data_IF_689316542524
#
_entry.id   IF_689316542524
#
_cell.length_a   1.000
_cell.length_b   1.000
_cell.length_c   1.000
_cell.angle_alpha   90.00
_cell.angle_beta   90.00
_cell.angle_gamma   90.00
#
_symmetry.space_group_name_H-M   'P 1'
#
loop_
_entity.id
_entity.type
_entity.pdbx_description
1 polymer ?
#
# COMPACT_ATOMS: atom_id res chain seq x y z
N UNK A 1 3.40 -6.35 5.43
CA UNK A 1 3.32 -5.95 6.57
C UNK A 1 3.77 -4.59 7.38
N UNK A 2 5.17 -4.37 7.60
CA UNK A 2 5.65 -3.27 7.44
C UNK A 2 5.07 -2.04 6.96
N UNK A 3 5.31 -2.19 5.99
CA UNK A 3 4.12 -0.67 4.67
C UNK A 3 2.97 -0.26 5.08
N UNK A 4 2.03 -1.69 5.60
CA UNK A 4 0.61 -1.33 5.55
C UNK A 4 0.75 -0.37 7.54
N UNK A 5 1.49 -1.23 8.55
CA UNK A 5 1.76 -0.33 9.81
C UNK A 5 2.13 1.21 9.37
N UNK A 6 3.22 0.95 8.84
CA UNK A 6 3.93 2.92 8.57
C UNK A 6 3.00 3.60 8.05
N UNK A 7 2.40 2.95 6.81
CA UNK A 7 1.01 3.88 5.83
C UNK A 7 -0.27 4.41 7.34
N UNK A 8 -0.28 3.04 7.78
CA UNK A 8 -1.73 3.58 8.58
C UNK A 8 -1.57 4.67 9.53
N UNK A 9 -0.18 4.42 10.23
CA UNK A 9 0.42 4.70 11.51
C UNK A 9 0.66 6.58 11.07
N UNK A 10 1.48 6.81 9.92
CA UNK A 10 1.70 7.90 9.45
C UNK A 10 0.15 8.92 8.93
N UNK A 11 -0.41 8.04 8.20
CA UNK A 11 -1.66 8.39 7.78
C UNK A 11 -2.55 8.80 8.79
N UNK A 12 -3.12 7.85 10.08
CA UNK A 12 -3.33 8.23 11.43
C UNK A 12 -3.34 9.32 11.89
N UNK A 13 -1.30 9.77 12.03
CA UNK A 13 -0.70 10.85 13.00
C UNK A 13 -1.09 12.28 11.99
N UNK A 14 -1.32 12.19 10.58
CA UNK A 14 -1.47 13.48 10.29
C UNK A 14 -2.95 13.60 9.79
N UNK A 15 -3.79 12.51 9.82
CA UNK A 15 -5.13 13.55 9.65
C UNK A 15 -5.30 13.87 11.16
N UNK A 16 -4.84 13.48 12.63
CA UNK A 16 -4.80 14.03 13.82
C UNK A 16 -4.10 15.23 13.90
N UNK A 17 -3.45 15.67 13.45
CA UNK A 17 -2.24 16.30 13.68
C UNK A 17 -1.75 17.51 12.22
N UNK A 18 -2.92 19.11 12.64
CA UNK A 18 -2.33 20.06 11.29
C UNK A 18 -0.71 19.86 10.40
N UNK A 19 0.01 20.16 12.12
CA UNK A 19 1.30 20.25 11.97
C UNK A 19 1.74 19.06 11.16
N UNK A 20 1.61 17.47 11.28
CA UNK A 20 1.94 16.67 10.71
C UNK A 20 1.04 16.31 9.28
N UNK A 21 0.23 17.23 9.29
CA UNK A 21 -0.53 16.91 7.63
C UNK A 21 0.20 17.69 6.90
N UNK A 22 0.70 19.44 7.60
CA UNK A 22 1.54 19.94 6.74
C UNK A 22 2.68 19.62 6.01
N UNK A 23 3.41 18.82 6.80
CA UNK A 23 4.77 18.43 6.81
C UNK A 23 4.43 16.89 5.63
N UNK A 24 3.56 15.91 6.30
CA UNK A 24 3.85 14.40 5.69
C UNK A 24 2.92 14.52 4.30
N UNK A 25 1.92 15.01 3.96
CA UNK A 25 0.95 15.25 3.00
C UNK A 25 1.37 15.80 1.82
N UNK A 26 2.77 16.99 1.57
CA UNK A 26 3.10 17.63 -0.06
C UNK A 26 4.64 15.90 0.02
N UNK A 27 5.00 15.54 1.14
CA UNK A 27 5.77 14.39 0.83
C UNK A 27 5.16 13.21 0.43
N UNK A 28 4.08 12.84 0.85
CA UNK A 28 3.18 11.78 0.43
C UNK A 28 2.90 11.90 -1.09
N UNK A 29 2.31 12.86 -1.39
CA UNK A 29 1.92 13.51 -3.14
C UNK A 29 3.06 13.55 -3.81
N UNK A 30 4.54 14.09 -3.79
CA UNK A 30 5.73 14.22 -4.22
C UNK A 30 5.95 12.12 -4.68
N UNK A 31 5.71 11.88 -3.46
CA UNK A 31 6.32 9.94 -3.83
C UNK A 31 5.16 9.48 -4.16
N UNK A 32 3.85 9.56 -3.98
CA UNK A 32 2.88 9.08 -4.87
C UNK A 32 2.56 10.01 -6.58
N UNK A 33 3.38 11.05 -7.21
CA UNK A 33 3.60 11.28 -8.61
C UNK A 33 5.12 11.16 -9.17
N UNK A 34 5.91 10.09 -8.47
CA UNK A 34 7.13 9.49 -9.10
C UNK A 34 6.91 8.04 -9.52
N UNK A 35 7.03 8.19 -10.67
CA UNK A 35 6.98 6.84 -11.53
C UNK A 35 7.02 5.52 -10.44
N UNK A 36 6.46 5.00 -9.68
CA UNK A 36 6.77 3.92 -8.96
C UNK A 36 8.48 3.15 -9.89
N UNK A 37 8.39 2.86 -10.72
CA UNK A 37 9.88 2.04 -11.77
C UNK A 37 11.02 2.67 -11.08
N UNK A 38 11.14 3.78 -11.39
CA UNK A 38 11.67 5.04 -10.99
C UNK A 38 13.21 4.59 -9.86
N UNK A 39 12.07 4.33 -9.05
CA UNK A 39 12.36 4.00 -7.80
C UNK A 39 13.07 2.66 -7.69
N UNK A 40 13.67 1.53 -8.41
CA UNK A 40 13.75 0.56 -8.29
C UNK A 40 15.57 0.79 -8.59
N UNK A 41 16.23 1.18 -9.44
CA UNK A 41 17.51 1.27 -9.56
C UNK A 41 18.34 2.14 -7.93
N UNK A 42 17.18 3.52 -7.82
CA UNK A 42 17.49 3.89 -6.23
C UNK A 42 17.81 2.87 -5.37
N UNK A 43 17.28 1.67 -5.08
CA UNK A 43 17.11 1.06 -3.87
C UNK A 43 17.83 0.19 -4.19
N UNK A 44 18.28 -0.27 -5.10
CA UNK A 44 18.96 -1.03 -5.74
C UNK A 44 20.57 -0.67 -5.24
N UNK A 45 20.84 0.67 -5.35
CA UNK A 45 21.94 1.30 -5.33
C UNK A 45 22.25 1.25 -3.82
N UNK A 46 21.19 1.75 -3.01
CA UNK A 46 21.24 2.07 -1.47
C UNK A 46 21.35 0.60 -1.13
N UNK A 47 20.96 -0.40 -1.26
CA UNK A 47 20.71 -1.31 -0.29
C UNK A 47 21.35 -2.89 -1.13
N UNK A 48 21.28 -2.72 -2.23
CA UNK A 48 21.95 -3.76 -2.87
C UNK A 48 20.74 -4.63 -3.80
N UNK A 49 21.61 -6.10 -4.31
CA UNK A 49 20.85 -6.70 -5.58
C UNK A 49 19.85 -7.29 -4.94
N UNK A 50 20.06 -7.81 -3.72
CA UNK A 50 19.31 -8.47 -2.52
C UNK A 50 17.94 -8.33 -2.41
N UNK A 51 16.77 -9.24 -1.49
CA UNK A 51 15.77 -9.19 -1.06
C UNK A 51 15.79 -7.81 0.01
N UNK A 52 16.53 -6.69 -0.04
CA UNK A 52 15.80 -5.33 1.09
C UNK A 52 15.89 -5.04 0.07
N UNK A 53 16.08 -4.25 -1.09
CA UNK A 53 16.02 -3.32 -2.69
C UNK A 53 14.38 -3.69 -2.96
N UNK A 54 14.41 -4.68 -2.89
CA UNK A 54 12.35 -5.47 -3.44
C UNK A 54 11.81 -5.27 -2.38
N UNK A 55 11.79 -5.42 -0.70
CA UNK A 55 11.40 -5.22 0.50
C UNK A 55 11.13 -3.62 0.15
N UNK A 56 11.83 -2.81 0.02
CA UNK A 56 12.23 -0.84 0.43
C UNK A 56 10.82 -0.72 -0.42
N UNK A 57 11.16 -0.98 -2.01
CA UNK A 57 10.33 -0.82 -3.24
C UNK A 57 8.55 -1.05 -2.70
N UNK A 58 8.46 -2.48 -2.62
CA UNK A 58 7.02 -2.78 -2.19
C UNK A 58 6.70 -1.91 -1.00
N UNK A 59 7.39 -1.81 0.17
CA UNK A 59 7.28 -0.97 1.72
C UNK A 59 6.58 0.55 1.23
N UNK A 60 7.18 1.05 0.50
CA UNK A 60 6.77 2.65 0.19
C UNK A 60 5.71 2.62 -0.35
N UNK A 61 5.66 1.70 -1.52
CA UNK A 61 4.41 1.82 -2.55
C UNK A 61 2.92 1.06 -1.51
N UNK A 62 2.94 0.00 -0.55
CA UNK A 62 2.12 0.15 0.31
C UNK A 62 1.97 1.39 1.35
N UNK A 63 2.88 1.86 1.57
CA UNK A 63 3.42 3.03 2.77
C UNK A 63 2.40 4.44 2.27
N UNK A 64 2.96 4.40 1.06
CA UNK A 64 1.77 5.18 0.03
C UNK A 64 0.26 5.32 0.31
N UNK A 65 -0.02 4.15 -0.51
CA UNK A 65 -1.23 4.19 -0.35
C UNK A 65 -1.86 4.03 0.62
N UNK A 66 -1.36 2.86 2.26
CA UNK A 66 -2.30 2.88 3.23
C UNK A 66 -2.19 4.51 3.56
N UNK A 67 -1.53 5.19 3.87
CA UNK A 67 -0.87 7.04 4.29
C UNK A 67 -2.85 7.53 3.79
N UNK A 68 -2.61 7.37 2.43
CA UNK A 68 -3.83 7.80 1.77
C UNK A 68 -5.40 7.53 2.01
N UNK A 69 -5.32 5.98 2.13
CA UNK A 69 -6.41 5.70 2.86
C UNK A 69 -7.13 5.78 3.87
N UNK A 70 -6.40 6.10 4.52
CA UNK A 70 -6.33 6.30 6.43
C UNK A 70 -6.50 7.62 6.13
N UNK A 71 -5.67 8.97 5.93
CA UNK A 71 -6.18 10.31 5.94
C UNK A 71 -6.76 10.60 5.67
N UNK A 72 -7.33 10.25 4.00
CA UNK A 72 -8.98 10.35 3.29
C UNK A 72 -9.77 9.55 4.63
N UNK A 73 -9.65 8.36 4.58
CA UNK A 73 -10.86 8.06 5.43
C UNK A 73 -11.26 8.49 6.79
N UNK A 74 -10.10 9.48 7.44
CA UNK A 74 -10.44 10.30 8.97
C UNK A 74 -11.21 11.45 7.85
N UNK A 75 -10.35 12.23 7.44
CA UNK A 75 -11.47 13.61 5.79
C UNK A 75 -12.39 13.63 5.95
N UNK A 76 -13.11 12.63 5.13
CA UNK A 76 -14.45 12.12 4.97
C UNK A 76 -15.44 12.05 5.70
N UNK A 77 -14.78 11.43 6.97
CA UNK A 77 -15.95 11.11 8.01
C UNK A 77 -16.99 12.74 8.30
N UNK A 78 -18.51 12.70 8.59
CA UNK A 78 -19.37 13.72 8.56
C UNK A 78 -19.15 14.58 9.28
N UNK A 79 -18.83 15.64 9.54
CA UNK A 79 -18.49 16.55 10.48
C UNK A 79 -19.94 16.75 11.58
N UNK A 80 -20.77 16.65 10.91
CA UNK A 80 -22.03 16.43 11.90
C UNK A 80 -22.20 15.62 13.08
N UNK A 81 -21.66 14.46 12.56
CA UNK A 81 -21.64 12.92 13.40
C UNK A 81 -20.19 13.67 14.47
N UNK A 82 -19.10 14.06 13.86
CA UNK A 82 -18.18 14.97 15.09
C UNK A 82 -18.77 15.51 16.37
N UNK A 83 -19.35 16.76 15.48
CA UNK A 83 -20.47 17.94 16.16
C UNK A 83 -21.07 17.59 17.35
N UNK A 84 -21.91 16.24 17.02
CA UNK A 84 -22.97 15.74 17.72
C UNK A 84 -22.49 15.09 18.96
N UNK A 85 -21.32 14.27 18.58
CA UNK A 85 -21.05 13.49 20.03
C UNK A 85 -19.84 14.51 20.95
N UNK A 86 -19.60 15.75 20.14
CA UNK A 86 -18.80 16.97 20.83
C UNK A 86 -20.17 17.68 22.11
N UNK A 87 -21.71 17.52 21.33
CA UNK A 87 -22.37 18.14 21.88
C UNK A 87 -22.67 17.68 23.22
N UNK A 88 -22.42 16.11 22.93
CA UNK A 88 -23.33 15.27 24.39
C UNK A 88 -22.23 15.12 24.95
N UNK A 89 -21.12 15.44 25.48
CA UNK A 89 -19.62 15.78 26.18
C UNK A 89 -18.73 14.81 25.70
N UNK A 90 -18.47 14.13 24.65
CA UNK A 90 -17.92 13.26 23.83
C UNK A 90 -16.45 14.01 23.74
N UNK A 91 -15.38 13.74 24.80
CA UNK A 91 -13.92 13.95 24.46
C UNK A 91 -13.04 13.43 23.05
N UNK A 92 -12.05 13.74 23.28
CA UNK A 92 -11.10 13.50 21.85
C UNK A 92 -11.00 12.13 21.61
N UNK A 93 -10.92 11.18 22.58
CA UNK A 93 -10.91 9.65 22.59
C UNK A 93 -11.77 9.06 22.52
N UNK A 94 -13.08 9.50 22.41
CA UNK A 94 -14.35 8.82 22.73
C UNK A 94 -14.18 8.81 20.97
N UNK A 95 -14.23 10.09 20.28
CA UNK A 95 -14.05 10.28 18.77
C UNK A 95 -13.25 9.51 18.15
N UNK A 96 -12.08 9.48 19.14
CA UNK A 96 -11.07 7.94 18.14
C UNK A 96 -11.66 6.63 17.84
N UNK A 97 -12.03 6.20 18.99
CA UNK A 97 -12.81 5.07 19.05
C UNK A 97 -13.17 5.02 18.66
N UNK A 98 -14.67 5.92 18.44
CA UNK A 98 -16.42 5.54 17.94
C UNK A 98 -16.53 5.94 16.80
N UNK A 99 -15.64 6.68 16.12
CA UNK A 99 -15.75 7.19 14.86
C UNK A 99 -14.77 6.94 13.77
N UNK A 100 -13.32 8.18 14.57
CA UNK A 100 -12.56 7.34 13.56
C UNK A 100 -11.84 5.93 12.70
N UNK A 101 -11.42 5.19 14.05
CA UNK A 101 -10.98 4.02 14.24
C UNK A 101 -11.78 2.89 13.01
N UNK A 102 -13.21 3.03 13.36
CA UNK A 102 -13.95 2.36 12.52
C UNK A 102 -14.26 2.95 11.04
N UNK A 103 -14.42 4.04 11.01
CA UNK A 103 -13.89 4.68 9.84
C UNK A 103 -12.48 4.76 8.91
N UNK A 104 -11.76 4.44 9.51
CA UNK A 104 -10.10 3.99 8.57
C UNK A 104 -10.50 2.53 8.78
N UNK A 105 -10.69 1.54 9.52
CA UNK A 105 -10.88 0.47 9.67
C UNK A 105 -11.69 0.37 7.62
N UNK A 106 -12.88 0.97 7.92
CA UNK A 106 -13.87 0.59 6.23
C UNK A 106 -12.77 0.93 5.32
N UNK A 107 -12.03 2.00 5.35
CA UNK A 107 -11.09 2.91 4.20
C UNK A 107 -9.94 1.66 4.02
N UNK A 108 -9.32 1.08 5.12
CA UNK A 108 -7.58 0.03 5.42
C UNK A 108 -8.51 -1.29 4.65
N UNK A 109 -9.56 -1.56 4.93
CA UNK A 109 -10.11 -2.77 4.48
C UNK A 109 -10.36 -2.75 2.51
N UNK A 110 -10.99 -1.81 2.06
CA UNK A 110 -11.28 -1.17 0.94
C UNK A 110 -10.12 -1.32 -0.21
N UNK A 111 -9.26 -0.87 0.77
CA UNK A 111 -7.99 -0.99 -0.25
C UNK A 111 -7.07 -1.90 0.47
N UNK A 112 -7.23 -3.07 0.92
CA UNK A 112 -6.01 -4.10 1.24
C UNK A 112 -5.86 -5.00 0.00
N UNK A 113 -6.77 -4.82 -0.59
CA UNK A 113 -6.27 -5.98 -2.16
C UNK A 113 -5.40 -5.34 -2.63
N UNK A 114 -5.55 -4.01 -3.07
CA UNK A 114 -4.82 -2.75 -3.72
C UNK A 114 -3.57 -2.93 -3.20
N UNK A 115 -3.42 -2.74 -1.86
CA UNK A 115 -2.19 -2.81 -1.09
C UNK A 115 -0.90 -4.40 -1.29
N UNK A 116 -2.19 -5.27 -1.34
CA UNK A 116 -1.65 -6.69 -1.86
C UNK A 116 -0.62 -6.52 -3.49
N UNK A 117 -1.33 -5.93 -4.35
CA UNK A 117 -1.26 -5.67 -5.78
C UNK A 117 -0.16 -4.86 -5.92
N UNK A 118 -0.30 -3.89 -4.98
CA UNK A 118 1.55 -3.25 -5.28
C UNK A 118 2.10 -3.97 -4.50
N UNK A 119 2.03 -4.37 -3.12
CA UNK A 119 3.55 -5.21 -2.58
C UNK A 119 4.00 -6.12 -3.73
N UNK A 120 3.11 -7.19 -4.57
CA UNK A 120 3.83 -7.64 -5.60
C UNK A 120 3.96 -7.14 -6.64
N UNK A 121 3.17 -5.92 -7.06
CA UNK A 121 4.36 -5.54 -7.98
C UNK A 121 5.51 -4.66 -7.80
N UNK A 122 5.72 -3.73 -6.20
CA UNK A 122 6.97 -3.52 -5.94
C UNK A 122 8.48 -4.63 -5.51
N UNK A 123 7.83 -5.96 -5.52
CA UNK A 123 8.76 -6.94 -5.37
C UNK A 123 9.23 -7.51 -6.95
N UNK A 124 8.13 -7.71 -7.84
CA UNK A 124 8.44 -7.88 -9.22
C UNK A 124 9.38 -7.02 -9.77
N UNK A 125 8.72 -5.74 -10.21
CA UNK A 125 9.49 -4.48 -10.57
C UNK A 125 11.04 -4.37 -9.58
N UNK A 126 11.25 -4.62 -8.64
CA UNK A 126 12.82 -4.70 -8.00
C UNK A 126 13.50 -5.81 -8.60
N UNK A 127 12.60 -7.26 -8.85
CA UNK A 127 12.88 -8.74 -9.07
C UNK A 127 13.82 -8.07 -10.65
N UNK A 128 12.89 -7.20 -11.38
CA UNK A 128 13.04 -7.24 -12.96
C UNK A 128 14.19 -6.40 -13.00
N UNK A 129 14.75 -5.17 -12.68
CA UNK A 129 15.32 -4.13 -12.40
C UNK A 129 16.61 -4.85 -12.37
N UNK A 130 17.00 -5.22 -11.26
CA UNK A 130 18.30 -5.99 -10.86
C UNK A 130 18.25 -7.38 -9.34
N UNK A 131 18.06 -8.51 -9.97
CA UNK A 131 17.85 -9.72 -9.64
C UNK A 131 18.62 -10.90 -10.33
N UNK A 132 19.64 -11.71 -9.85
CA UNK A 132 19.40 -13.52 -10.21
C UNK A 132 18.43 -14.26 -10.36
N UNK A 133 16.89 -14.40 -9.81
CA UNK A 133 15.93 -14.83 -9.52
C UNK A 133 14.91 -14.20 -9.30
N UNK A 134 13.92 -15.09 -9.33
CA UNK A 134 12.43 -14.61 -9.83
C UNK A 134 11.62 -14.74 -10.79
N UNK A 135 10.03 -14.04 -10.73
CA UNK A 135 9.24 -14.17 -11.94
C UNK A 135 9.70 -12.72 -12.67
N UNK A 136 10.53 -11.62 -11.93
CA UNK A 136 10.94 -10.50 -12.75
C UNK A 136 12.24 -10.71 -12.92
N UNK A 137 13.33 -11.68 -12.52
CA UNK A 137 14.73 -11.62 -13.31
C UNK A 137 14.17 -12.54 -14.72
N UNK A 138 13.11 -13.34 -14.49
CA UNK A 138 13.01 -14.68 -15.65
C UNK A 138 12.08 -13.70 -16.88
N UNK A 139 11.10 -12.62 -16.32
CA UNK A 139 10.58 -12.00 -17.35
C UNK A 139 11.77 -10.55 -17.87
N UNK A 140 12.39 -10.36 -17.54
CA UNK A 140 13.88 -9.48 -17.89
C UNK A 140 14.50 -10.33 -18.61
N UNK A 141 14.69 -11.87 -18.83
CA UNK A 141 15.42 -12.63 -19.37
C UNK A 141 15.43 -12.90 -20.64
N UNK A 142 13.81 -13.15 -20.82
CA UNK A 142 12.93 -13.44 -21.75
C UNK A 142 13.05 -11.82 -22.36
N UNK A 143 12.87 -10.67 -22.40
CA UNK A 143 12.75 -9.64 -22.84
C UNK A 143 14.36 -9.44 -23.32
N UNK A 144 15.28 -9.65 -22.65
CA UNK A 144 16.83 -9.58 -23.14
C UNK A 144 16.73 -10.77 -24.51
N UNK A 145 16.67 -11.53 -24.07
CA UNK A 145 17.07 -12.95 -25.48
C UNK A 145 15.51 -12.40 -26.44
N UNK A 146 14.83 -11.48 -26.60
CA UNK A 146 14.03 -10.99 -27.26
C UNK A 146 12.82 -12.42 -27.71
N UNK A 147 12.97 -13.33 -26.90
CA UNK A 147 12.09 -14.65 -26.55
C UNK A 147 10.58 -14.25 -26.16
N UNK A 148 9.41 -13.82 -27.07
CA UNK A 148 8.32 -13.41 -27.03
C UNK A 148 7.69 -14.38 -26.14
N UNK A 149 7.20 -15.63 -26.80
CA UNK A 149 6.96 -17.17 -26.51
C UNK A 149 6.80 -17.48 -25.12
N UNK A 150 8.31 -17.20 -23.76
CA UNK A 150 8.90 -17.12 -22.82
C UNK A 150 7.89 -16.23 -22.20
N UNK A 151 7.89 -14.89 -22.89
CA UNK A 151 7.47 -13.36 -22.28
C UNK A 151 5.93 -13.73 -21.84
N UNK A 152 5.18 -14.11 -22.98
CA UNK A 152 3.65 -14.17 -22.92
C UNK A 152 3.56 -15.50 -21.32
N UNK A 153 3.83 -16.68 -21.71
CA UNK A 153 4.17 -17.24 -20.76
C UNK A 153 4.19 -17.24 -19.66
N UNK A 154 5.27 -16.00 -19.10
CA UNK A 154 5.56 -15.86 -18.10
C UNK A 154 4.75 -14.39 -17.05
N UNK A 155 3.72 -13.77 -18.23
CA UNK A 155 2.76 -12.61 -17.95
C UNK A 155 1.49 -13.81 -17.66
N UNK A 156 1.61 -15.05 -18.03
CA UNK A 156 0.46 -15.86 -17.96
C UNK A 156 0.50 -16.21 -16.40
N UNK A 157 1.58 -16.84 -16.14
CA UNK A 157 1.93 -17.35 -14.80
C UNK A 157 1.68 -16.25 -13.83
N UNK A 158 2.23 -14.89 -13.92
CA UNK A 158 1.94 -13.71 -13.29
C UNK A 158 0.75 -13.15 -12.81
N UNK A 159 -0.40 -13.24 -14.01
CA UNK A 159 -1.25 -12.99 -13.68
C UNK A 159 -2.25 -13.83 -12.49
N UNK A 160 -1.80 -15.74 -13.00
CA UNK A 160 -2.78 -16.20 -12.55
C UNK A 160 -2.29 -16.23 -10.98
N UNK A 161 -0.97 -16.08 -10.65
CA UNK A 161 -0.35 -15.61 -9.33
C UNK A 161 -0.94 -14.82 -8.29
N UNK A 162 -0.98 -13.61 -9.25
CA UNK A 162 -2.02 -12.32 -8.71
C UNK A 162 -3.11 -12.60 -8.68
N UNK A 163 -4.42 -13.28 -9.50
CA UNK A 163 -5.76 -13.59 -9.04
C UNK A 163 -5.78 -14.41 -7.62
N UNK A 164 -4.89 -15.10 -7.78
CA UNK A 164 -4.89 -16.61 -6.43
C UNK A 164 -4.46 -15.74 -5.35
N UNK A 165 -3.58 -15.05 -5.07
CA UNK A 165 -3.22 -13.45 -4.34
C UNK A 165 -4.49 -12.86 -3.56
N UNK A 166 -5.38 -12.15 -4.80
CA UNK A 166 -6.28 -11.51 -4.76
C UNK A 166 -7.34 -11.83 -4.19
N UNK A 167 -7.75 -13.58 -4.61
CA UNK A 167 -8.74 -14.43 -3.99
C UNK A 167 -8.66 -14.85 -2.75
N UNK A 168 -7.28 -14.90 -2.37
CA UNK A 168 -6.84 -15.60 -0.41
C UNK A 168 -7.36 -13.87 -0.16
N UNK A 169 -6.42 -13.00 -0.70
CA UNK A 169 -7.37 -11.93 0.15
C UNK A 169 -8.57 -11.56 0.63
N UNK A 170 -9.40 -11.51 -0.92
CA UNK A 170 -10.89 -11.31 -0.53
C UNK A 170 -11.69 -12.40 0.46
N UNK A 171 -11.01 -13.31 0.73
CA UNK A 171 -11.40 -14.34 1.78
C UNK A 171 -10.92 -14.46 2.95
N UNK A 172 -9.67 -13.51 3.40
CA UNK A 172 -9.35 -13.01 4.52
C UNK A 172 -10.27 -11.96 5.17
N UNK A 173 -10.37 -10.93 4.18
CA UNK A 173 -11.12 -9.64 4.53
C UNK A 173 -12.68 -9.89 5.00
N UNK A 174 -13.21 -10.79 4.00
CA UNK A 174 -14.65 -11.36 4.01
C UNK A 174 -14.79 -11.99 5.92
N UNK A 175 -13.78 -12.99 6.03
CA UNK A 175 -13.45 -13.48 7.53
C UNK A 175 -13.61 -12.41 8.78
N UNK A 176 -12.68 -11.47 8.31
CA UNK A 176 -12.12 -10.27 9.40
C UNK A 176 -13.42 -9.37 9.40
N UNK A 177 -14.32 -9.02 8.54
CA UNK A 177 -15.69 -8.42 7.98
C UNK A 177 -17.14 -9.13 8.69
N UNK A 178 -16.82 -9.88 9.02
CA UNK A 178 -18.20 -10.70 9.24
C UNK A 178 -19.27 -10.21 10.55
N UNK A 179 -18.46 -9.17 10.58
CA UNK A 179 -19.45 -8.32 11.94
C UNK A 179 -20.47 -7.12 11.29
N UNK A 180 -20.13 -7.04 9.91
CA UNK A 180 -20.75 -6.35 9.25
C UNK A 180 -22.00 -6.70 8.13
#
# INVERSE_FOLDING_TARGET
MAGLVLGIGLGFAAALSPLLADLLEPIMVLLNAIPRVILAPLFVIWLGIDLASKMALALILVAVLMFFAVYNGIKEVDQRLVERIQTLGGGRRFLIREVYVPSVTAWVMGNFKVAVGFAFTGAVVGEFVASSRGLGYLLQFAQSTYNAALTIALIVVTMTFVLLLFALSERLERRLLRWR
#
